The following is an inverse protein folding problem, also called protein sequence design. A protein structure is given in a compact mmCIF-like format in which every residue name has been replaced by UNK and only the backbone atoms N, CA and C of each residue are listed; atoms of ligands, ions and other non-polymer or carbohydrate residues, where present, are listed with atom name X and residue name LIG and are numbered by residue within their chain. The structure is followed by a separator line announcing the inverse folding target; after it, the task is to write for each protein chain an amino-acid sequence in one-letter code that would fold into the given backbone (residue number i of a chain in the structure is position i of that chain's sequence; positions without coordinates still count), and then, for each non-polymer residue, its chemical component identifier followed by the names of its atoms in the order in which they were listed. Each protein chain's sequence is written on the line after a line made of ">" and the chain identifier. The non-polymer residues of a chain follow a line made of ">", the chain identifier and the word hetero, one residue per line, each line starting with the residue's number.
data_IF_473809278515
#
_entry.id   IF_473809278515
#
_cell.length_a   1.000
_cell.length_b   1.000
_cell.length_c   1.000
_cell.angle_alpha   90.00
_cell.angle_beta   90.00
_cell.angle_gamma   90.00
#
_symmetry.space_group_name_H-M   'P 1'
#
loop_
_entity.id
_entity.type
_entity.pdbx_description
1 polymer ?
#
# COMPACT_ATOMS: atom_id res chain seq x y z
N UNK A 1 -16.77 6.93 -16.44
CA UNK A 1 -17.09 5.72 -14.76
C UNK A 1 -15.85 4.90 -15.12
N UNK A 2 -15.81 4.35 -15.95
CA UNK A 2 -14.40 3.29 -16.36
C UNK A 2 -13.40 3.85 -15.13
N UNK A 3 -12.64 5.06 -15.52
CA UNK A 3 -11.34 5.99 -15.05
C UNK A 3 -11.68 5.98 -13.43
N UNK A 4 -13.21 6.23 -12.90
CA UNK A 4 -13.19 6.52 -11.24
C UNK A 4 -12.81 5.14 -10.54
N UNK A 5 -13.73 4.28 -11.29
CA UNK A 5 -13.49 2.41 -10.68
C UNK A 5 -11.87 2.43 -10.25
N UNK A 6 -10.99 2.21 -12.11
CA UNK A 6 -9.59 2.21 -12.16
C UNK A 6 -8.38 2.83 -10.79
N UNK A 7 -9.35 4.24 -10.56
CA UNK A 7 -8.91 5.08 -9.68
C UNK A 7 -8.87 4.67 -8.23
N UNK A 8 -10.28 4.00 -8.12
CA UNK A 8 -10.45 3.51 -6.85
C UNK A 8 -10.20 2.32 -6.56
N UNK A 9 -10.08 1.58 -7.79
CA UNK A 9 -8.86 -0.04 -7.66
C UNK A 9 -7.58 0.40 -6.87
N UNK A 10 -7.11 1.07 -7.67
CA UNK A 10 -5.72 1.49 -7.24
C UNK A 10 -5.45 2.24 -5.80
N UNK A 11 -6.49 2.57 -5.41
CA UNK A 11 -6.37 3.33 -4.19
C UNK A 11 -6.54 2.49 -3.29
N UNK A 12 -7.51 1.29 -3.43
CA UNK A 12 -7.73 0.40 -2.37
C UNK A 12 -6.56 -0.64 -2.22
N UNK A 13 -6.15 -0.80 -3.43
CA UNK A 13 -4.54 -1.59 -3.64
C UNK A 13 -3.73 -1.01 -2.86
N UNK A 14 -3.34 0.11 -2.91
CA UNK A 14 -2.42 1.56 -2.05
C UNK A 14 -3.04 1.13 -0.78
N UNK A 15 -3.95 1.37 -0.44
CA UNK A 15 -4.09 1.30 1.07
C UNK A 15 -4.02 0.12 1.33
N UNK A 16 -4.21 -0.91 0.75
CA UNK A 16 -4.30 -2.27 1.35
C UNK A 16 -2.35 -3.16 1.66
N UNK A 17 -1.82 -2.24 0.16
CA UNK A 17 -0.18 -2.73 1.49
C UNK A 17 0.22 -2.03 1.91
N UNK A 18 -0.32 -0.75 1.81
CA UNK A 18 0.44 0.05 2.94
C UNK A 18 0.10 -0.11 4.66
N UNK A 19 -1.53 -1.09 4.97
CA UNK A 19 -2.00 -1.26 5.88
C UNK A 19 -1.19 -2.09 6.17
N UNK A 20 -1.29 -3.75 5.27
CA UNK A 20 -0.48 -4.67 5.71
C UNK A 20 0.51 -4.40 6.26
N UNK A 21 1.78 -3.55 5.20
CA UNK A 21 2.92 -3.41 5.63
C UNK A 21 3.11 -2.70 7.39
N UNK A 22 1.98 -1.67 7.59
CA UNK A 22 2.02 -1.02 8.70
C UNK A 22 1.78 -2.09 9.78
N UNK A 23 1.22 -3.13 9.86
CA UNK A 23 0.53 -3.74 10.60
C UNK A 23 1.82 -4.74 10.84
N UNK A 24 2.75 -4.83 10.62
CA UNK A 24 4.09 -5.54 10.95
C UNK A 24 4.97 -4.22 11.76
N UNK A 25 5.46 -5.06 12.94
CA UNK A 25 5.92 -3.74 14.28
C UNK A 25 7.27 -3.33 13.76
N UNK A 26 7.92 -4.24 12.98
CA UNK A 26 9.43 -3.95 12.68
C UNK A 26 9.53 -2.94 11.65
N UNK A 27 8.71 -2.03 10.98
CA UNK A 27 8.59 -1.50 9.67
C UNK A 27 8.78 -0.21 9.87
N UNK A 28 9.38 0.54 9.51
CA UNK A 28 10.57 1.91 9.80
C UNK A 28 9.75 2.98 9.73
N UNK A 29 8.28 2.90 8.70
CA UNK A 29 7.63 4.11 8.27
C UNK A 29 6.34 3.88 9.26
N UNK A 30 5.95 2.98 10.28
CA UNK A 30 5.43 2.81 11.29
C UNK A 30 6.15 3.21 12.72
N UNK A 31 7.50 3.48 12.72
CA UNK A 31 7.88 3.86 14.17
C UNK A 31 8.34 5.35 13.70
N UNK A 32 7.96 5.89 12.51
CA UNK A 32 8.16 7.33 12.35
C UNK A 32 6.97 8.00 11.68
N UNK A 33 5.92 7.64 12.11
CA UNK A 33 4.72 8.40 12.51
C UNK A 33 3.20 8.38 13.13
N UNK A 34 2.34 8.86 13.25
CA UNK A 34 0.57 8.46 14.00
C UNK A 34 0.24 7.37 13.24
N UNK A 35 0.43 6.78 13.10
CA UNK A 35 -0.27 5.20 12.49
C UNK A 35 -1.36 4.60 13.75
N UNK A 36 -2.28 4.21 13.14
CA UNK A 36 -3.20 3.31 14.23
C UNK A 36 -2.00 2.05 14.27
N UNK A 37 -1.95 2.18 15.52
CA UNK A 37 -1.31 0.93 16.33
C UNK A 37 -1.51 -0.48 16.48
N UNK A 38 -2.72 -0.61 15.96
CA UNK A 38 -3.95 -1.59 15.69
C UNK A 38 -3.08 -2.60 14.73
N UNK A 39 -2.53 -3.87 15.43
CA UNK A 39 -2.06 -5.85 14.70
C UNK A 39 -3.02 -6.03 14.28
N UNK A 40 -4.10 -5.29 13.46
CA UNK A 40 -5.13 -5.95 12.52
C UNK A 40 -4.67 -5.93 11.50
N UNK A 41 -4.64 -6.88 10.46
CA UNK A 41 -4.16 -7.28 9.33
C UNK A 41 -5.07 -7.63 8.34
N UNK A 42 -6.52 -7.09 9.12
CA UNK A 42 -7.97 -7.68 8.53
C UNK A 42 -8.17 -6.03 7.58
N UNK A 43 -8.12 -5.38 7.94
CA UNK A 43 -8.24 -4.45 7.35
C UNK A 43 -7.45 -3.85 5.92
N UNK A 44 -6.10 -4.36 5.84
CA UNK A 44 -5.28 -4.08 4.99
C UNK A 44 -5.83 -5.74 3.37
N UNK A 45 -5.64 -7.02 4.59
CA UNK A 45 -6.12 -8.12 3.14
C UNK A 45 -7.31 -7.44 2.59
N UNK A 46 -8.31 -7.19 3.33
CA UNK A 46 -9.87 -6.22 2.25
C UNK A 46 -9.58 -5.53 1.66
N UNK A 47 -9.03 -4.72 2.26
CA UNK A 47 -8.76 -3.61 1.25
C UNK A 47 -8.05 -4.04 -0.38
N UNK A 48 -6.94 -4.89 -0.24
CA UNK A 48 -6.33 -5.41 -0.97
C UNK A 48 -7.27 -6.69 -2.54
N UNK A 49 -8.20 -7.22 -1.30
CA UNK A 49 -8.73 -8.17 -2.15
C UNK A 49 -9.85 -7.48 -2.85
N UNK A 50 -10.70 -6.40 -2.17
CA UNK A 50 -11.59 -5.81 -2.81
C UNK A 50 -11.13 -4.87 -4.25
N UNK A 51 -9.59 -4.53 -3.96
CA UNK A 51 -9.29 -4.16 -5.67
C UNK A 51 -9.19 -4.98 -6.82
N UNK A 52 -9.46 -6.13 -6.83
CA UNK A 52 -9.06 -7.12 -7.95
C UNK A 52 -10.20 -7.20 -8.41
N UNK A 53 -11.60 -7.23 -7.63
CA UNK A 53 -12.59 -7.28 -8.70
C UNK A 53 -13.20 -6.08 -9.21
N UNK A 54 -12.38 -4.77 -8.93
CA UNK A 54 -12.81 -3.76 -9.46
C UNK A 54 -11.82 -3.60 -10.77
N UNK A 55 -10.71 -3.85 -10.50
CA UNK A 55 -9.63 -4.30 -11.76
C UNK A 55 -10.45 -5.18 -13.02
N UNK A 56 -11.27 -6.27 -12.29
CA UNK A 56 -12.08 -6.83 -12.98
C UNK A 56 -12.78 -6.15 -14.04
N UNK A 57 -13.64 -5.55 -13.41
CA UNK A 57 -14.74 -4.07 -14.32
C UNK A 57 -13.82 -3.56 -15.15
N UNK A 58 -12.87 -3.65 -15.46
CA UNK A 58 -12.49 -2.33 -16.03
C UNK A 58 -11.17 -2.72 -17.26
N UNK A 59 -10.65 -3.89 -16.94
CA UNK A 59 -9.81 -4.55 -17.70
C UNK A 59 -10.01 -6.40 -18.20
N UNK A 60 -9.54 -6.84 -18.94
CA UNK A 60 -9.78 -8.04 -19.05
C UNK A 60 -9.05 -9.27 -17.82
N UNK A 61 -9.52 -10.53 -17.46
CA UNK A 61 -9.04 -11.42 -16.58
C UNK A 61 -7.71 -11.30 -16.30
N UNK A 62 -7.17 -11.88 -17.29
CA UNK A 62 -5.43 -11.81 -17.52
C UNK A 62 -4.66 -10.59 -17.19
N UNK A 63 -5.36 -9.48 -17.50
CA UNK A 63 -4.74 -8.01 -17.67
C UNK A 63 -5.02 -7.67 -16.57
N UNK A 64 -6.10 -7.80 -15.62
CA UNK A 64 -6.90 -7.48 -14.69
C UNK A 64 -5.50 -7.56 -13.49
N UNK A 65 -5.44 -9.14 -13.18
CA UNK A 65 -4.58 -10.05 -12.00
C UNK A 65 -2.81 -9.80 -12.63
N UNK A 66 -2.59 -9.55 -13.92
CA UNK A 66 -1.59 -8.89 -13.88
C UNK A 66 -1.41 -7.02 -13.62
N UNK A 67 -2.17 -6.53 -13.79
CA UNK A 67 -1.85 -5.19 -13.30
C UNK A 67 -2.05 -5.06 -12.01
N UNK A 68 -3.00 -6.21 -11.08
CA UNK A 68 -3.15 -5.76 -9.98
C UNK A 68 -1.78 -6.45 -9.22
N UNK A 69 -1.02 -7.81 -9.50
CA UNK A 69 -0.09 -7.86 -9.18
C UNK A 69 1.55 -6.98 -9.65
N UNK A 70 2.07 -6.83 -10.34
CA UNK A 70 2.15 -5.45 -10.75
C UNK A 70 2.41 -4.43 -9.68
N UNK A 71 1.18 -3.80 -9.58
CA UNK A 71 1.42 -2.77 -8.50
C UNK A 71 1.30 -3.57 -7.22
N UNK A 72 0.58 -4.13 -6.95
CA UNK A 72 0.97 -5.10 -5.64
C UNK A 72 2.42 -5.19 -4.95
N UNK A 73 3.26 -5.51 -5.75
CA UNK A 73 4.53 -5.66 -5.81
C UNK A 73 5.77 -4.63 -5.82
N UNK A 74 5.22 -3.63 -6.76
CA UNK A 74 5.55 -2.17 -6.51
C UNK A 74 5.64 -1.58 -5.24
N UNK A 75 4.31 -1.21 -5.10
CA UNK A 75 4.03 -0.43 -3.91
C UNK A 75 4.27 -1.17 -2.42
N UNK A 76 4.97 -3.02 -2.23
CA UNK A 76 5.36 -3.64 -1.51
C UNK A 76 6.91 -3.34 -1.10
N UNK A 77 7.19 -3.33 -2.45
CA UNK A 77 8.73 -2.68 -2.90
C UNK A 77 9.12 -0.99 -2.08
N UNK A 78 7.84 -0.47 -2.47
CA UNK A 78 8.34 1.15 -2.10
C UNK A 78 7.92 1.55 -0.92
N UNK A 79 7.62 1.07 -0.13
CA UNK A 79 7.33 1.30 1.03
C UNK A 79 7.89 1.42 2.03
N UNK A 80 9.25 -0.02 2.37
CA UNK A 80 10.22 0.00 2.85
C UNK A 80 11.34 1.10 2.19
N UNK A 81 11.74 1.56 1.27
CA UNK A 81 12.78 2.56 0.62
C UNK A 81 11.90 3.70 1.35
N UNK A 82 10.61 4.01 1.07
CA UNK A 82 10.06 5.28 1.94
C UNK A 82 10.04 5.48 3.30
N UNK A 83 9.98 4.56 4.01
CA UNK A 83 10.44 4.14 5.71
C UNK A 83 11.69 4.72 5.82
N UNK A 84 12.91 3.86 5.06
CA UNK A 84 14.25 4.25 5.22
C UNK A 84 14.45 5.88 4.84
N UNK A 85 14.14 6.48 3.66
CA UNK A 85 13.91 7.97 3.59
C UNK A 85 13.70 8.49 4.48
N UNK A 86 12.31 8.39 4.63
CA UNK A 86 11.85 8.96 5.72
C UNK A 86 12.68 9.37 7.02
N UNK A 87 13.04 8.30 7.42
CA UNK A 87 14.59 8.26 9.01
C UNK A 87 15.50 9.17 8.51
N UNK A 88 15.79 8.70 7.48
CA UNK A 88 17.45 9.55 7.05
C UNK A 88 16.68 11.05 7.36
N UNK A 89 15.45 11.37 6.73
CA UNK A 89 15.62 12.54 6.65
C UNK A 89 15.25 13.66 8.21
N UNK A 90 14.89 12.41 8.61
CA UNK A 90 14.52 13.16 10.45
C UNK A 90 15.44 13.08 10.66
N UNK A 91 16.56 12.42 10.45
CA UNK A 91 18.02 12.56 11.06
C UNK A 91 18.93 13.48 10.97
N UNK A 92 18.78 13.68 9.43
CA UNK A 92 19.49 15.37 9.02
C UNK A 92 18.62 16.36 9.63
N UNK A 93 17.64 16.61 10.22
CA UNK A 93 16.81 17.30 10.61
C UNK A 93 17.02 17.69 12.06
N UNK A 94 17.49 16.61 12.87
CA UNK A 94 17.79 16.54 14.32
C UNK A 94 19.07 16.96 14.40
N UNK A 95 20.39 16.80 13.09
CA UNK A 95 21.82 17.04 13.37
C UNK A 95 21.60 18.83 12.59
N UNK A 96 20.98 19.63 12.59
CA UNK A 96 21.00 20.90 11.84
C UNK A 96 19.98 21.64 13.30
#
# INVERSE_FOLDING_TARGET
>A
MTLWLAALAASLCLAGTLLLYLASPQQQLRAAGPWPVGRSWWPGIACLLLSLPLFLQVLAPVEAVAAWSVLAMLLWSLWPFLGAWRARVRARRAAA
#
